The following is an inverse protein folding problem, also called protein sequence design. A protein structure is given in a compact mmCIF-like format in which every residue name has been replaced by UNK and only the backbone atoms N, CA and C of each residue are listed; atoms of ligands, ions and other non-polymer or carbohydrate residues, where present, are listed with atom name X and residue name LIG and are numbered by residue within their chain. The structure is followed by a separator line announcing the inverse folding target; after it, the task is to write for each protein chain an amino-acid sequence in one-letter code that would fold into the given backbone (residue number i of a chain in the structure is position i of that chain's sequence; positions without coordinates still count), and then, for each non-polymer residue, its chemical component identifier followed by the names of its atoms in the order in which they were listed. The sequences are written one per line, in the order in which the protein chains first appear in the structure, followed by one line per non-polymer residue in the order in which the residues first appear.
data_IF_024534444531
#
_entry.id   IF_024534444531
#
_cell.length_a   1.000
_cell.length_b   1.000
_cell.length_c   1.000
_cell.angle_alpha   90.00
_cell.angle_beta   90.00
_cell.angle_gamma   90.00
#
_symmetry.space_group_name_H-M   'P 1'
#
loop_
_entity.id
_entity.type
_entity.pdbx_description
1 polymer ?
#
# COMPACT_ATOMS: atom_id res chain seq x y z
N UNK A 1 -15.28 -7.41 -20.18
CA UNK A 1 -14.04 -8.42 -19.48
C UNK A 1 -13.14 -8.43 -20.05
N UNK A 2 -12.99 -8.78 -21.61
CA UNK A 2 -11.97 -9.10 -22.58
C UNK A 2 -11.20 -8.04 -22.59
N UNK A 3 -11.28 -6.66 -21.93
CA UNK A 3 -10.40 -5.50 -22.34
C UNK A 3 -9.78 -5.31 -20.84
N UNK A 4 -10.67 -5.59 -20.19
CA UNK A 4 -10.22 -5.57 -18.48
C UNK A 4 -8.69 -6.43 -18.30
N UNK A 5 -9.15 -7.95 -18.79
CA UNK A 5 -8.17 -8.92 -18.84
C UNK A 5 -6.98 -8.58 -19.78
N UNK A 6 -6.90 -8.23 -20.92
CA UNK A 6 -6.00 -7.27 -21.54
C UNK A 6 -4.98 -6.67 -21.08
N UNK A 7 -5.88 -5.50 -20.64
CA UNK A 7 -4.84 -5.13 -19.20
C UNK A 7 -4.38 -5.21 -17.79
N UNK A 8 -4.97 -6.20 -17.32
CA UNK A 8 -4.36 -6.87 -15.93
C UNK A 8 -3.27 -7.97 -16.53
N UNK A 9 -3.38 -8.55 -17.49
CA UNK A 9 -2.24 -8.99 -18.21
C UNK A 9 -1.01 -8.22 -18.43
N UNK A 10 -1.48 -7.12 -19.33
CA UNK A 10 -0.51 -5.86 -19.62
C UNK A 10 0.10 -5.85 -18.04
N UNK A 11 -0.23 -5.50 -17.10
CA UNK A 11 0.34 -4.95 -15.93
C UNK A 11 1.43 -6.20 -15.51
N UNK A 12 0.72 -7.60 -15.17
CA UNK A 12 1.59 -8.51 -14.92
C UNK A 12 2.80 -8.95 -16.06
N UNK A 13 2.52 -8.56 -17.45
CA UNK A 13 3.69 -8.67 -18.42
C UNK A 13 4.81 -7.92 -18.03
N UNK A 14 4.22 -6.33 -17.87
CA UNK A 14 5.78 -5.67 -16.92
C UNK A 14 6.19 -5.81 -16.17
N UNK A 15 5.80 -6.80 -15.37
CA UNK A 15 6.25 -7.00 -13.81
C UNK A 15 7.78 -8.28 -13.91
N UNK A 16 6.60 -9.17 -15.22
CA UNK A 16 7.39 -10.19 -15.46
C UNK A 16 8.43 -9.59 -16.39
N UNK A 17 8.78 -9.26 -17.20
CA UNK A 17 9.69 -8.58 -18.26
C UNK A 17 10.89 -7.45 -16.72
N UNK A 18 10.66 -6.66 -16.20
CA UNK A 18 11.30 -6.18 -14.94
C UNK A 18 11.92 -7.37 -14.52
N UNK A 19 11.39 -8.31 -13.84
CA UNK A 19 12.12 -9.05 -12.97
C UNK A 19 12.65 -10.02 -13.93
N UNK A 20 12.68 -10.12 -15.54
CA UNK A 20 13.59 -10.97 -16.14
C UNK A 20 14.74 -10.27 -15.95
N UNK A 21 14.65 -9.09 -16.82
CA UNK A 21 15.49 -7.97 -16.72
C UNK A 21 16.68 -7.86 -15.81
N UNK A 22 16.40 -8.21 -14.72
CA UNK A 22 17.17 -7.78 -13.35
C UNK A 22 17.68 -8.99 -13.24
N UNK A 23 16.94 -10.71 -13.15
CA UNK A 23 17.60 -11.99 -13.85
C UNK A 23 18.97 -12.05 -14.35
N UNK A 24 18.78 -11.23 -15.56
CA UNK A 24 19.76 -11.50 -16.60
C UNK A 24 20.82 -9.97 -16.47
N UNK A 25 21.29 -9.62 -15.12
CA UNK A 25 21.57 -8.57 -14.84
C UNK A 25 21.69 -7.42 -15.81
N UNK A 26 20.63 -6.96 -16.33
CA UNK A 26 20.89 -5.62 -17.06
C UNK A 26 20.20 -4.49 -16.27
N UNK A 27 19.62 -5.05 -15.41
CA UNK A 27 18.68 -3.93 -14.57
C UNK A 27 19.00 -4.85 -12.75
N UNK A 28 18.96 -4.01 -11.71
CA UNK A 28 19.56 -4.30 -10.27
C UNK A 28 18.39 -4.00 -9.37
N UNK A 29 18.12 -4.76 -8.04
CA UNK A 29 17.28 -4.03 -7.22
C UNK A 29 17.38 -2.66 -6.88
N UNK A 30 18.56 -1.74 -7.35
CA UNK A 30 18.77 -0.19 -6.76
C UNK A 30 18.10 0.62 -8.11
N UNK A 31 17.93 -0.10 -9.04
CA UNK A 31 17.34 0.47 -10.09
C UNK A 31 15.65 0.78 -9.65
N UNK A 32 15.20 -0.48 -9.49
CA UNK A 32 13.82 -0.43 -8.37
C UNK A 32 13.51 0.70 -7.85
N UNK A 33 14.39 0.67 -6.78
CA UNK A 33 14.31 1.82 -5.93
C UNK A 33 14.60 3.53 -6.14
N UNK A 34 15.22 3.21 -7.78
CA UNK A 34 15.48 5.27 -7.93
C UNK A 34 13.97 5.00 -8.80
N UNK A 35 13.11 4.09 -9.69
CA UNK A 35 11.94 4.25 -10.03
C UNK A 35 11.14 4.45 -8.82
N UNK A 36 11.21 3.92 -8.20
CA UNK A 36 10.07 4.16 -6.60
C UNK A 36 10.36 5.58 -6.53
N UNK A 37 11.05 6.25 -6.15
CA UNK A 37 12.21 7.74 -6.11
C UNK A 37 11.27 8.49 -7.36
N UNK A 38 11.39 7.97 -8.30
CA UNK A 38 10.46 8.89 -9.57
C UNK A 38 9.07 9.15 -8.96
N UNK A 39 8.30 7.44 -9.26
CA UNK A 39 6.92 7.42 -9.11
C UNK A 39 6.55 8.46 -8.00
N UNK A 40 7.17 8.53 -6.59
CA UNK A 40 6.52 8.68 -5.54
C UNK A 40 6.28 10.67 -5.91
N UNK A 41 7.49 10.97 -6.05
CA UNK A 41 8.06 12.43 -6.54
C UNK A 41 7.18 13.12 -7.96
N UNK A 42 7.03 12.30 -8.71
CA UNK A 42 7.02 12.81 -10.11
C UNK A 42 5.65 12.51 -10.26
N UNK A 43 5.25 10.81 -10.90
CA UNK A 43 4.74 10.68 -12.06
C UNK A 43 3.41 10.04 -10.86
N UNK A 44 3.26 9.53 -9.61
CA UNK A 44 2.32 9.52 -8.79
C UNK A 44 1.37 10.95 -8.42
N UNK A 45 2.16 11.77 -8.01
CA UNK A 45 1.42 13.40 -7.60
C UNK A 45 1.02 13.90 -9.18
N UNK A 46 1.58 13.74 -10.50
CA UNK A 46 0.76 13.93 -11.68
C UNK A 46 -0.58 13.37 -12.17
N UNK A 47 -0.52 11.76 -11.89
CA UNK A 47 -1.01 10.73 -11.89
C UNK A 47 -2.63 11.22 -11.10
N UNK A 48 -2.43 11.42 -9.54
CA UNK A 48 -3.28 12.03 -8.56
C UNK A 48 -4.22 13.42 -9.24
N UNK A 49 -2.93 13.95 -9.48
CA UNK A 49 -3.96 15.50 -9.74
C UNK A 49 -4.97 15.21 -11.11
N UNK A 50 -4.53 14.62 -11.86
CA UNK A 50 -5.28 14.21 -13.31
C UNK A 50 -6.52 13.25 -13.00
N UNK A 51 -6.53 12.84 -11.63
CA UNK A 51 -7.77 11.76 -11.12
C UNK A 51 -8.79 12.69 -10.12
N UNK A 52 -7.85 14.34 -10.09
CA UNK A 52 -8.85 15.00 -9.01
C UNK A 52 -9.47 15.84 -9.48
N UNK A 53 -9.68 15.76 -11.25
CA UNK A 53 -10.49 17.28 -11.70
C UNK A 53 -11.50 16.39 -11.63
N UNK A 54 -13.20 17.26 -10.84
CA UNK A 54 -14.13 16.20 -10.81
C UNK A 54 -14.65 15.75 -9.65
N UNK A 55 -13.93 15.76 -8.66
CA UNK A 55 -13.86 14.49 -7.35
C UNK A 55 -14.78 15.34 -6.54
N UNK A 56 -16.16 15.02 -6.00
CA UNK A 56 -16.86 15.18 -4.86
C UNK A 56 -16.60 15.05 -3.50
N UNK A 57 -16.89 15.53 -2.86
CA UNK A 57 -16.42 15.00 -1.39
C UNK A 57 -17.64 14.65 -1.18
N UNK A 58 -18.00 12.99 -0.55
CA UNK A 58 -18.99 12.49 0.14
C UNK A 58 -18.75 11.91 1.50
N UNK A 59 -19.59 11.36 2.28
CA UNK A 59 -19.19 11.15 3.66
C UNK A 59 -18.83 9.51 3.77
N UNK A 60 -18.78 8.80 2.46
CA UNK A 60 -17.86 7.58 2.41
C UNK A 60 -16.61 7.65 2.64
N UNK A 61 -15.94 9.00 2.45
CA UNK A 61 -14.29 9.30 2.39
C UNK A 61 -13.68 9.01 3.59
N UNK A 62 -14.60 9.93 4.36
CA UNK A 62 -13.82 10.17 6.15
C UNK A 62 -14.20 8.60 6.82
N UNK A 63 -15.44 8.12 6.19
CA UNK A 63 -15.07 6.59 6.25
C UNK A 63 -13.75 5.84 6.13
N UNK A 64 -13.93 5.68 4.97
CA UNK A 64 -12.72 4.82 4.31
C UNK A 64 -11.56 5.30 5.01
N UNK A 65 -11.11 6.64 5.44
CA UNK A 65 -10.18 7.22 6.58
C UNK A 65 -10.49 6.34 7.50
N UNK A 66 -11.28 6.02 8.45
CA UNK A 66 -11.07 5.68 9.46
C UNK A 66 -11.24 3.99 9.31
N UNK A 67 -11.66 3.10 8.23
CA UNK A 67 -11.38 1.71 7.93
C UNK A 67 -9.73 1.51 8.06
N UNK A 68 -9.23 2.76 6.91
CA UNK A 68 -7.61 2.54 6.83
C UNK A 68 -6.51 2.78 7.92
N UNK A 69 -7.03 3.52 8.95
CA UNK A 69 -6.99 3.32 10.35
C UNK A 69 -6.99 2.20 10.92
N UNK A 70 -8.17 1.87 11.07
CA UNK A 70 -8.86 0.56 11.84
C UNK A 70 -8.44 -0.85 11.43
N UNK A 71 -8.35 -1.04 10.29
CA UNK A 71 -8.01 -1.99 9.72
C UNK A 71 -6.45 -2.23 10.04
N UNK A 72 -5.55 -1.22 10.16
CA UNK A 72 -4.19 -1.36 10.73
C UNK A 72 -4.03 -1.76 12.44
N UNK A 73 -5.07 -0.87 13.10
CA UNK A 73 -5.32 -1.05 14.57
C UNK A 73 -5.53 -2.66 14.88
N UNK A 74 -6.59 -3.55 14.08
CA UNK A 74 -7.33 -4.64 14.66
C UNK A 74 -6.01 -5.52 13.39
N UNK A 75 -5.90 -5.36 12.79
CA UNK A 75 -4.19 -6.77 12.00
C UNK A 75 -3.48 -6.71 13.30
N UNK A 76 -3.02 -5.49 13.89
CA UNK A 76 -1.94 -5.32 14.80
C UNK A 76 -2.19 -5.80 16.36
N UNK A 77 -3.52 -5.90 16.18
CA UNK A 77 -4.36 -6.79 17.87
C UNK A 77 -3.92 -7.97 17.66
N UNK A 78 -4.69 -8.34 16.14
CA UNK A 78 -4.82 -9.55 15.88
C UNK A 78 -3.50 -10.25 16.14
N UNK A 79 -2.16 -9.99 15.37
CA UNK A 79 -1.19 -10.35 15.79
C UNK A 79 -0.29 -10.29 17.13
N UNK A 80 -0.69 -9.12 17.63
CA UNK A 80 -0.08 -9.05 19.16
C UNK A 80 -0.58 -10.55 19.90
N UNK A 81 -2.17 -11.03 19.76
CA UNK A 81 -2.53 -12.35 20.43
C UNK A 81 -1.86 -13.26 19.78
N UNK A 82 -2.27 -13.32 18.62
CA UNK A 82 -1.46 -14.56 18.02
C UNK A 82 0.25 -14.84 18.18
N UNK A 83 0.73 -14.10 18.49
CA UNK A 83 2.28 -13.87 18.81
C UNK A 83 2.43 -13.83 20.46
N UNK A 84 1.05 -13.92 21.46
CA UNK A 84 1.70 -13.90 22.62
C UNK A 84 2.49 -14.89 23.25
N UNK A 85 2.83 -15.79 22.96
CA UNK A 85 3.58 -17.04 23.61
C UNK A 85 4.99 -17.18 23.07
N UNK A 86 5.35 -15.55 21.82
CA UNK A 86 6.63 -15.46 21.38
C UNK A 86 7.09 -14.73 22.34
N UNK A 87 8.93 -14.76 21.99
CA UNK A 87 9.47 -13.60 22.38
C UNK A 87 9.31 -12.18 22.35
N UNK A 88 9.67 -11.26 22.97
CA UNK A 88 9.05 -9.76 22.89
C UNK A 88 9.53 -9.33 21.59
N UNK A 89 10.67 -9.32 20.71
CA UNK A 89 11.03 -8.82 19.57
C UNK A 89 10.61 -9.67 18.39
N UNK A 90 10.11 -10.60 18.67
CA UNK A 90 9.12 -11.69 17.76
C UNK A 90 7.74 -10.91 17.42
N UNK A 91 6.93 -10.61 18.62
CA UNK A 91 5.66 -10.32 18.31
C UNK A 91 5.69 -8.74 17.97
N UNK A 92 6.90 -8.02 18.37
CA UNK A 92 6.70 -6.64 17.60
C UNK A 92 7.11 -6.82 16.21
N UNK A 93 7.58 -7.59 15.92
CA UNK A 93 7.91 -8.21 14.31
C UNK A 93 6.72 -8.66 13.84
N UNK A 94 5.61 -9.51 14.37
CA UNK A 94 4.75 -9.34 13.74
C UNK A 94 3.35 -8.68 13.56
N UNK A 95 3.56 -7.77 14.65
CA UNK A 95 2.99 -5.94 15.18
C UNK A 95 3.08 -5.26 13.54
N UNK A 96 4.56 -5.65 13.26
CA UNK A 96 4.96 -4.42 11.91
C UNK A 96 4.49 -5.25 10.77
N UNK A 97 5.18 -6.21 10.39
CA UNK A 97 4.73 -7.19 9.50
C UNK A 97 3.39 -7.64 8.80
N UNK A 98 2.26 -7.67 9.76
CA UNK A 98 1.09 -7.94 9.71
C UNK A 98 -0.17 -6.88 9.65
N UNK A 99 0.48 -5.60 9.68
CA UNK A 99 0.27 -4.39 9.84
C UNK A 99 0.33 -4.02 8.79
N UNK A 100 0.08 -2.55 8.46
CA UNK A 100 0.64 -1.63 7.17
C UNK A 100 0.21 -1.64 5.90
N UNK A 101 -0.29 -1.26 4.94
CA UNK A 101 -0.32 -1.56 3.49
C UNK A 101 -0.02 -0.51 2.46
N UNK A 102 0.44 -1.61 1.49
CA UNK A 102 1.38 -0.42 0.76
C UNK A 102 0.65 -0.23 -0.52
N UNK A 103 -0.54 1.09 0.05
CA UNK A 103 -0.87 1.78 -1.32
C UNK A 103 -0.51 2.25 -2.33
N UNK A 104 0.43 3.31 -1.89
CA UNK A 104 0.85 4.54 -3.12
C UNK A 104 1.68 3.22 -3.97
N UNK A 105 2.62 3.09 -3.61
CA UNK A 105 3.63 2.26 -4.46
C UNK A 105 2.96 0.67 -5.63
N UNK A 106 1.75 0.35 -4.84
CA UNK A 106 1.01 -0.96 -5.17
C UNK A 106 -0.10 -0.86 -5.91
N UNK A 107 -0.94 -0.50 -4.52
CA UNK A 107 -2.12 -0.73 -5.08
C UNK A 107 -2.83 0.54 -5.95
N UNK A 108 -2.58 1.66 -5.90
CA UNK A 108 -2.57 3.00 -6.53
C UNK A 108 -2.40 2.50 -8.27
N UNK A 109 -1.61 1.86 -8.75
CA UNK A 109 -1.91 2.15 -10.34
C UNK A 109 -2.66 1.21 -10.06
N UNK A 110 -3.05 0.64 -9.48
CA UNK A 110 -4.61 -0.72 -10.15
C UNK A 110 -5.42 0.09 -10.22
N UNK A 111 -5.84 0.58 -9.25
CA UNK A 111 -7.09 1.27 -8.91
C UNK A 111 -6.95 3.02 -10.16
N UNK A 112 -6.04 3.14 -10.13
CA UNK A 112 -5.84 4.49 -11.31
C UNK A 112 -6.34 3.96 -12.50
N UNK A 113 -5.94 2.51 -13.04
CA UNK A 113 -6.14 2.28 -14.38
C UNK A 113 -7.92 1.52 -14.36
N UNK A 114 -8.07 1.12 -13.26
CA UNK A 114 -9.36 0.21 -13.50
C UNK A 114 -10.68 0.90 -13.19
N UNK A 115 -10.36 2.23 -12.05
CA UNK A 115 -11.61 2.89 -10.87
C UNK A 115 -10.97 4.20 -10.96
N UNK A 116 -10.59 4.66 -12.32
CA UNK A 116 -10.50 6.71 -11.96
C UNK A 116 -11.12 7.08 -11.37
N UNK A 117 -10.68 8.47 -11.09
CA UNK A 117 -11.72 9.61 -10.23
C UNK A 117 -11.97 9.14 -8.85
N UNK A 118 -13.29 8.66 -8.87
CA UNK A 118 -14.09 9.29 -7.10
C UNK A 118 -12.94 7.22 -6.80
N UNK A 119 -12.46 6.37 -7.45
CA UNK A 119 -12.04 5.42 -6.88
C UNK A 119 -10.63 5.86 -6.07
N UNK A 120 -9.93 6.74 -6.99
CA UNK A 120 -8.41 6.96 -6.69
C UNK A 120 -8.78 8.09 -5.81
N UNK A 121 -9.64 8.64 -5.54
CA UNK A 121 -9.71 9.82 -4.20
C UNK A 121 -10.34 8.76 -3.05
N UNK A 122 -11.64 7.71 -3.34
CA UNK A 122 -11.45 7.01 -2.21
C UNK A 122 -10.31 6.12 -1.61
N UNK A 123 -9.34 5.74 -2.54
CA UNK A 123 -8.24 5.14 -2.04
C UNK A 123 -7.15 5.68 -1.56
N UNK A 124 -7.32 7.08 -1.98
CA UNK A 124 -6.03 8.03 -1.22
C UNK A 124 -6.91 8.34 0.11
N UNK A 125 -8.01 8.51 -0.04
CA UNK A 125 -8.48 8.35 1.79
C UNK A 125 -8.54 7.54 2.84
N UNK A 126 -8.47 6.12 2.26
CA UNK A 126 -8.04 4.85 3.18
C UNK A 126 -6.36 4.87 3.08
N UNK A 127 -5.81 5.45 2.49
CA UNK A 127 -4.22 5.68 2.92
C UNK A 127 -3.53 6.41 3.54
N UNK A 128 -4.27 7.92 3.86
CA UNK A 128 -4.52 9.25 4.79
C UNK A 128 -4.78 8.13 5.96
N UNK A 129 -5.76 7.39 6.26
CA UNK A 129 -5.57 6.72 7.45
C UNK A 129 -4.67 5.25 7.73
N UNK A 130 -4.43 5.17 6.59
CA UNK A 130 -3.45 3.89 6.59
C UNK A 130 -1.78 4.32 6.75
N UNK A 131 -1.40 5.75 6.32
CA UNK A 131 -0.52 6.41 6.38
C UNK A 131 0.23 6.42 7.98
N UNK A 132 -1.22 7.17 9.02
CA UNK A 132 -0.82 7.59 10.22
C UNK A 132 -0.14 6.24 10.96
N UNK A 133 -0.48 4.95 10.78
CA UNK A 133 -0.04 3.65 11.05
C UNK A 133 0.91 3.37 10.41
N UNK A 134 1.12 3.44 9.32
CA UNK A 134 3.02 2.85 8.47
C UNK A 134 3.64 3.89 8.55
N UNK A 135 3.66 5.25 8.98
CA UNK A 135 5.05 5.84 9.50
C UNK A 135 5.10 6.08 10.41
N UNK A 136 4.61 5.84 11.63
CA UNK A 136 4.92 5.28 13.23
C UNK A 136 3.79 4.94 13.90
N UNK A 137 2.64 4.92 13.80
CA UNK A 137 1.91 4.08 14.80
C UNK A 137 2.21 2.33 14.93
N UNK A 138 2.11 1.46 14.00
CA UNK A 138 2.74 0.61 14.12
C UNK A 138 3.97 0.12 14.86
N UNK A 139 4.92 1.19 14.42
CA UNK A 139 6.27 1.06 14.92
C UNK A 139 6.19 1.41 16.86
N UNK A 140 5.49 2.96 16.83
CA UNK A 140 5.52 2.93 18.06
C UNK A 140 5.19 1.75 19.25
N UNK A 141 3.93 1.20 19.17
CA UNK A 141 3.20 0.22 19.55
C UNK A 141 3.38 -1.26 19.64
N UNK A 142 4.45 -1.51 18.25
CA UNK A 142 5.20 -3.08 18.48
C UNK A 142 6.73 -2.61 19.48
N UNK A 143 7.24 -1.16 19.19
CA UNK A 143 8.37 -0.79 20.14
C UNK A 143 8.11 -0.82 21.64
N UNK A 144 6.81 -0.72 21.39
CA UNK A 144 6.55 -0.75 23.04
C UNK A 144 6.42 -2.02 23.78
N UNK A 145 6.31 -2.85 23.42
CA UNK A 145 6.38 -4.51 23.31
C UNK A 145 7.98 -5.25 23.28
N UNK A 146 8.30 -4.64 22.16
CA UNK A 146 9.82 -5.52 21.44
C UNK A 146 10.92 -4.56 22.52
N UNK A 147 10.06 -3.42 24.20
CA UNK A 147 11.66 -3.27 24.62
C UNK A 147 12.14 -2.30 24.18
N UNK A 148 11.84 -1.77 22.88
CA UNK A 148 12.78 -0.47 22.94
C UNK A 148 12.39 1.14 23.25
N UNK A 149 13.08 1.61 23.65
CA UNK A 149 12.65 2.74 24.37
C UNK A 149 12.77 3.87 23.50
N UNK A 150 12.16 3.70 22.46
CA UNK A 150 11.77 5.00 21.22
C UNK A 150 9.72 5.11 21.70
N UNK A 151 9.85 6.00 22.30
CA UNK A 151 8.83 6.89 22.72
C UNK A 151 8.30 7.88 21.37
N UNK A 152 7.09 7.45 20.65
CA UNK A 152 6.88 7.91 19.42
C UNK A 152 6.04 9.30 19.98
N UNK A 153 6.34 10.33 19.63
CA UNK A 153 5.55 11.89 19.74
C UNK A 153 4.86 12.25 18.74
N UNK A 154 3.31 12.72 18.41
CA UNK A 154 2.71 13.27 17.70
C UNK A 154 3.36 14.04 16.20
N UNK A 155 4.39 15.01 17.06
CA UNK A 155 5.16 15.65 16.45
C UNK A 155 5.86 15.20 15.03
N UNK A 156 6.23 13.68 15.97
CA UNK A 156 7.55 13.01 14.34
C UNK A 156 6.30 12.59 13.60
N UNK A 157 5.20 11.98 13.89
CA UNK A 157 4.07 11.48 12.59
C UNK A 157 3.67 12.09 11.78
N UNK A 158 3.13 13.70 12.62
CA UNK A 158 2.91 14.78 11.72
C UNK A 158 4.26 15.07 10.99
N UNK A 159 5.36 15.50 11.20
CA UNK A 159 6.46 15.56 10.41
C UNK A 159 7.06 14.49 9.00
N UNK A 160 6.57 13.20 9.43
CA UNK A 160 6.74 12.32 8.71
C UNK A 160 5.74 12.43 7.18
N UNK A 161 3.93 12.68 7.90
CA UNK A 161 3.21 12.38 6.93
C UNK A 161 3.06 13.86 5.71
N UNK A 162 3.33 14.94 6.47
CA UNK A 162 3.97 16.22 5.54
C UNK A 162 5.48 15.93 4.71
N UNK A 163 5.99 14.63 5.21
CA UNK A 163 7.44 15.07 4.40
C UNK A 163 7.35 13.79 3.11
N UNK A 164 5.83 13.29 3.05
CA UNK A 164 5.43 12.49 2.20
C UNK A 164 4.74 13.35 0.82
N UNK A 165 5.17 13.28 -0.15
CA UNK A 165 4.89 13.95 -1.51
C UNK A 165 3.40 13.56 -1.69
N UNK A 166 3.19 11.91 -1.65
CA UNK A 166 1.62 11.80 -1.55
C UNK A 166 0.88 12.09 -1.10
N UNK A 167 1.04 12.10 0.44
CA UNK A 167 -0.09 12.68 1.47
C UNK A 167 0.04 13.96 1.01
N UNK A 168 0.57 14.79 0.71
CA UNK A 168 0.54 16.25 0.81
C UNK A 168 -0.39 16.61 -0.67
N UNK A 169 0.22 15.74 -1.33
CA UNK A 169 -0.91 15.81 -2.59
C UNK A 169 -2.30 14.94 -2.48
N UNK A 170 -2.60 13.95 -1.65
CA UNK A 170 -4.13 14.35 -1.44
C UNK A 170 -4.60 14.48 -0.43
N UNK A 171 -3.93 15.61 0.41
CA UNK A 171 -4.36 16.40 0.87
C UNK A 171 -4.70 17.71 0.18
N UNK A 172 -3.71 18.43 -0.56
CA UNK A 172 -4.06 19.54 -1.79
C UNK A 172 -5.29 19.25 -2.47
N UNK A 173 -5.49 17.91 -3.17
CA UNK A 173 -6.74 17.27 -4.00
C UNK A 173 -7.55 17.54 -2.71
N UNK A 174 -7.56 16.96 -1.96
CA UNK A 174 -9.08 17.41 -0.94
C UNK A 174 -9.44 18.80 -0.41
N UNK A 175 -8.48 19.77 -0.24
CA UNK A 175 -8.50 21.24 -0.14
C UNK A 175 -9.14 21.61 -1.45
N UNK A 176 -8.69 21.60 -2.64
CA UNK A 176 -8.74 21.88 -4.15
C UNK A 176 -10.66 21.61 -4.30
N UNK A 177 -11.11 20.04 -3.68
CA UNK A 177 -12.54 19.49 -3.92
C UNK A 177 -13.15 20.79 -3.05
N UNK A 178 -12.55 20.26 -1.64
CA UNK A 178 -13.38 21.48 -0.90
C UNK A 178 -13.92 22.68 -1.05
N UNK A 179 -12.84 23.21 -1.77
CA UNK A 179 -13.31 24.73 -2.26
C UNK A 179 -13.87 24.59 -3.68
N UNK A 180 -14.28 23.60 -4.04
CA UNK A 180 -14.35 23.54 -5.82
C UNK A 180 -13.60 24.24 -6.43
N UNK A 181 -12.06 24.18 -6.48
CA UNK A 181 -10.66 24.91 -7.00
C UNK A 181 -10.63 24.30 -8.22
N UNK A 182 -10.90 24.41 -9.82
CA UNK A 182 -10.55 23.80 -10.69
C UNK A 182 -8.87 24.37 -11.20
N UNK A 183 -8.30 23.42 -10.96
CA UNK A 183 -7.04 23.23 -11.32
C UNK A 183 -6.97 23.55 -12.93
N UNK A 184 -6.02 24.29 -13.36
CA UNK A 184 -6.01 25.17 -14.79
C UNK A 184 -6.05 23.96 -15.93
N UNK A 185 -6.34 24.55 -17.15
CA UNK A 185 -6.03 23.42 -17.98
C UNK A 185 -4.57 22.83 -18.39
N UNK A 186 -4.00 23.73 -18.75
CA UNK A 186 -2.26 23.82 -18.95
C UNK A 186 -1.86 22.71 -17.80
N UNK A 187 -1.89 23.00 -16.79
CA UNK A 187 -1.57 22.16 -15.72
C UNK A 187 -1.61 20.53 -15.76
N UNK A 188 -3.52 20.82 -15.94
CA UNK A 188 -3.52 19.37 -16.02
C UNK A 188 -3.32 18.48 -17.08
N UNK A 189 -2.57 19.16 -18.72
CA UNK A 189 -2.08 18.13 -19.61
C UNK A 189 -0.83 18.29 -19.53
N UNK A 190 -0.35 19.38 -18.84
CA UNK A 190 1.09 18.70 -18.46
C UNK A 190 1.20 17.22 -17.51
N UNK A 191 0.41 17.23 -16.34
CA UNK A 191 0.22 16.41 -15.50
C UNK A 191 -0.16 14.78 -16.29
N UNK A 192 -1.08 14.93 -16.84
CA UNK A 192 -1.42 13.84 -17.70
C UNK A 192 -0.45 13.33 -18.38
N UNK A 193 0.09 13.69 -19.28
CA UNK A 193 1.37 13.30 -20.06
C UNK A 193 2.37 12.70 -18.93
N UNK A 194 2.70 13.32 -17.78
CA UNK A 194 3.88 12.64 -16.62
C UNK A 194 3.13 11.66 -16.16
N UNK A 195 1.62 11.84 -15.88
CA UNK A 195 1.03 10.66 -14.81
C UNK A 195 0.46 9.47 -15.63
N UNK A 196 0.51 9.88 -17.46
CA UNK A 196 0.57 8.76 -18.31
C UNK A 196 1.40 6.90 -17.46
N UNK A 197 2.78 8.09 -17.51
CA UNK A 197 3.54 6.83 -17.40
C UNK A 197 3.66 5.90 -16.08
N UNK A 198 3.10 6.78 -15.15
CA UNK A 198 2.81 6.16 -13.85
C UNK A 198 2.19 4.45 -13.57
N UNK A 199 1.59 3.96 -14.02
CA UNK A 199 1.05 2.99 -14.49
C UNK A 199 2.47 1.80 -14.57
N UNK A 200 2.84 2.19 -15.61
CA UNK A 200 3.91 1.65 -16.18
C UNK A 200 4.93 1.47 -15.02
N UNK A 201 5.82 2.12 -14.72
CA UNK A 201 6.55 2.56 -14.19
C UNK A 201 6.46 2.01 -12.46
N UNK A 202 5.60 1.51 -12.45
CA UNK A 202 5.04 1.23 -10.69
C UNK A 202 5.22 -0.25 -10.89
N UNK A 203 4.57 -0.77 -12.56
CA UNK A 203 4.74 -2.28 -12.49
C UNK A 203 6.41 -2.69 -12.94
N UNK A 204 7.20 -1.98 -13.11
CA UNK A 204 7.99 -2.18 -13.72
C UNK A 204 9.05 -2.35 -12.15
N UNK A 205 8.77 -0.87 -11.30
CA UNK A 205 9.53 -1.14 -10.35
C UNK A 205 8.90 -2.18 -9.46
N UNK A 206 8.25 -3.15 -9.75
CA UNK A 206 7.73 -3.99 -8.46
C UNK A 206 8.26 -5.23 -8.78
N UNK A 207 8.17 -5.55 -10.69
CA UNK A 207 9.24 -6.84 -11.00
C UNK A 207 10.62 -6.72 -10.59
N UNK A 208 11.31 -5.51 -10.33
CA UNK A 208 12.75 -5.12 -10.05
C UNK A 208 12.54 -5.41 -8.48
N UNK A 209 11.69 -5.19 -7.88
CA UNK A 209 11.93 -4.97 -6.31
C UNK A 209 11.53 -6.41 -5.91
N UNK A 210 11.04 -7.12 -6.34
CA UNK A 210 10.39 -8.85 -5.91
C UNK A 210 11.82 -9.55 -5.92
N UNK A 211 12.35 -10.51 -4.57
CA UNK A 211 13.19 -10.95 -4.50
C UNK A 211 12.63 -12.33 -3.91
N UNK A 212 12.64 -13.54 -5.06
CA UNK A 212 12.74 -14.55 -4.20
C UNK A 212 14.05 -15.39 -3.61
N UNK A 213 14.35 -14.93 -2.75
CA UNK A 213 15.40 -15.25 -1.84
C UNK A 213 14.71 -15.86 -0.39
N UNK A 214 14.71 -17.29 -0.04
CA UNK A 214 14.30 -18.29 0.88
C UNK A 214 15.21 -18.83 1.66
N UNK A 215 15.10 -18.12 2.49
CA UNK A 215 15.66 -18.42 3.94
C UNK A 215 15.03 -19.55 4.91
N UNK A 216 15.37 -20.94 4.63
CA UNK A 216 14.50 -22.52 5.30
C UNK A 216 14.43 -21.95 6.49
N UNK A 217 15.45 -21.30 6.95
CA UNK A 217 15.36 -21.33 8.90
C UNK A 217 13.98 -20.30 8.96
N UNK A 218 13.67 -19.35 8.24
CA UNK A 218 13.00 -17.91 9.33
C UNK A 218 11.26 -18.53 8.20
N UNK A 219 11.42 -19.61 7.31
CA UNK A 219 10.22 -20.10 6.78
C UNK A 219 8.74 -19.84 7.15
N UNK A 220 9.30 -20.07 8.83
CA UNK A 220 7.97 -20.74 9.77
C UNK A 220 7.19 -19.02 10.17
N UNK A 221 8.40 -18.09 10.06
CA UNK A 221 7.66 -17.06 10.75
C UNK A 221 7.18 -16.13 9.34
N UNK A 222 8.00 -16.09 8.20
CA UNK A 222 7.23 -15.95 7.19
C UNK A 222 6.11 -16.46 6.95
N UNK A 223 5.69 -17.73 6.67
CA UNK A 223 4.44 -17.73 6.24
C UNK A 223 3.61 -17.97 7.41
N UNK A 224 3.98 -18.00 8.81
CA UNK A 224 2.59 -17.11 9.84
C UNK A 224 2.83 -15.88 9.79
N UNK A 225 3.14 -14.83 9.02
CA UNK A 225 3.20 -13.40 8.63
C UNK A 225 2.05 -13.58 7.66
N UNK A 226 2.25 -14.43 6.62
CA UNK A 226 1.37 -14.61 5.36
C UNK A 226 0.41 -14.91 5.52
N UNK A 227 0.03 -15.45 6.29
CA UNK A 227 -1.35 -16.46 6.58
C UNK A 227 -2.35 -15.65 7.80
N UNK A 228 -1.66 -15.19 8.46
CA UNK A 228 -2.38 -14.14 9.27
C UNK A 228 -2.55 -12.66 8.45
N UNK A 229 -1.83 -12.25 7.85
CA UNK A 229 -2.65 -11.39 6.97
C UNK A 229 -3.22 -11.69 6.22
N UNK A 230 -3.03 -12.96 4.99
CA UNK A 230 -4.27 -13.76 4.11
C UNK A 230 -5.35 -13.63 4.50
N UNK A 231 -5.62 -14.68 5.62
CA UNK A 231 -6.83 -14.87 6.54
C UNK A 231 -7.41 -13.97 6.71
N UNK A 232 -7.05 -13.05 7.64
CA UNK A 232 -7.85 -11.63 8.47
C UNK A 232 -8.08 -10.63 7.31
N UNK A 233 -7.15 -10.52 6.71
CA UNK A 233 -7.38 -9.30 5.51
C UNK A 233 -8.77 -10.14 4.82
N UNK A 234 -9.23 -11.24 4.20
CA UNK A 234 -10.27 -12.10 3.65
C UNK A 234 -11.06 -11.23 5.17
N UNK A 235 -11.41 -11.58 5.90
CA UNK A 235 -11.89 -11.72 7.26
C UNK A 235 -12.66 -10.20 6.66
N UNK A 236 -11.62 -9.08 6.55
CA UNK A 236 -11.71 -7.33 6.74
C UNK A 236 -12.41 -7.16 5.58
N UNK A 237 -12.03 -7.57 4.72
CA UNK A 237 -12.53 -7.52 3.04
C UNK A 237 -13.71 -8.12 2.91
N UNK A 238 -14.31 -9.30 3.60
CA UNK A 238 -15.63 -9.45 3.69
C UNK A 238 -16.68 -9.04 4.63
N UNK A 239 -16.47 -8.38 5.43
CA UNK A 239 -17.09 -7.12 6.68
C UNK A 239 -17.03 -6.31 5.50
N UNK A 240 -16.11 -6.02 5.01
CA UNK A 240 -16.52 -3.82 4.69
C UNK A 240 -17.31 -4.35 2.91
N UNK A 241 -17.10 -5.42 2.54
CA UNK A 241 -18.19 -5.61 1.09
C UNK A 241 -19.66 -5.91 1.55
N UNK A 242 -19.53 -7.15 2.60
CA UNK A 242 -20.96 -7.28 2.89
C UNK A 242 -21.68 -6.32 4.19
N UNK A 243 -20.68 -6.05 4.82
CA UNK A 243 -22.16 -5.01 6.01
C UNK A 243 -21.65 -3.56 6.46
N UNK A 244 -20.51 -3.01 5.99
CA UNK A 244 -20.58 -1.88 5.69
C UNK A 244 -21.43 -0.92 4.94
N UNK A 245 -22.10 0.20 5.09
CA UNK A 245 -23.28 0.69 4.41
C UNK A 245 -22.59 2.31 3.70
N UNK A 246 -21.82 1.58 2.63
CA UNK A 246 -20.63 2.29 1.66
C UNK A 246 -21.46 2.07 0.61
N UNK A 247 -20.93 3.40 -1.05
CA UNK A 247 -21.63 3.05 -2.06
C UNK A 247 -20.64 1.97 -2.57
N UNK A 248 -20.70 1.63 -4.07
CA UNK A 248 -20.39 0.13 -4.37
C UNK A 248 -19.01 0.51 -4.57
N UNK A 249 -18.65 1.40 -5.09
CA UNK A 249 -17.56 1.85 -5.72
C UNK A 249 -16.79 1.61 -4.34
N UNK A 250 -16.65 2.74 -3.16
CA UNK A 250 -15.76 2.25 -2.25
C UNK A 250 -15.45 1.54 -1.64
N UNK A 251 -16.45 0.47 -1.57
CA UNK A 251 -16.69 -1.08 -1.07
C UNK A 251 -15.22 -1.40 -1.75
N UNK A 252 -15.71 -1.55 -3.37
CA UNK A 252 -14.66 -2.49 -4.49
C UNK A 252 -13.33 -1.61 -3.88
N UNK A 253 -13.24 -0.12 -3.85
CA UNK A 253 -11.58 0.06 -3.61
C UNK A 253 -10.84 -0.18 -2.01
N UNK A 254 -12.02 -0.66 -1.15
CA UNK A 254 -11.44 -0.57 0.15
C UNK A 254 -10.87 -2.09 0.03
N UNK A 255 -12.00 -3.00 -0.31
CA UNK A 255 -12.07 -4.55 -0.44
C UNK A 255 -10.35 -4.20 -1.35
N UNK A 256 -9.82 -3.65 -2.56
CA UNK A 256 -8.51 -3.88 -3.11
C UNK A 256 -7.25 -3.18 -2.56
N UNK A 257 -7.95 -1.78 -1.18
CA UNK A 257 -6.63 -1.74 -0.56
C UNK A 257 -6.52 -2.08 0.65
N UNK A 258 -7.21 -3.16 0.95
CA UNK A 258 -7.13 -4.88 2.37
C UNK A 258 -6.11 -5.48 1.43
N UNK A 259 -6.46 -5.86 0.19
CA UNK A 259 -5.43 -6.57 -0.49
C UNK A 259 -4.26 -6.60 -0.76
N UNK A 260 -3.84 -5.07 0.21
CA UNK A 260 -2.09 -5.15 -0.53
C UNK A 260 -1.08 -5.37 0.29
N UNK A 261 -0.05 -5.50 -0.17
CA UNK A 261 1.16 -6.22 0.14
C UNK A 261 1.30 -5.66 1.37
N UNK A 262 2.18 -5.91 2.14
CA UNK A 262 2.93 -5.51 3.32
C UNK A 262 3.68 -4.08 3.18
N UNK A 263 3.95 -2.97 3.69
CA UNK A 263 4.23 -1.77 3.79
C UNK A 263 5.91 -1.93 3.96
N UNK A 264 6.57 -1.34 2.74
CA UNK A 264 7.71 -1.15 2.30
C UNK A 264 8.91 -0.69 3.69
N UNK A 265 8.19 0.10 4.34
CA UNK A 265 8.58 0.40 5.68
C UNK A 265 8.81 -0.50 6.75
N UNK A 266 8.06 -2.03 6.74
CA UNK A 266 7.98 -2.85 7.38
C UNK A 266 9.62 -3.59 8.40
N UNK A 267 10.28 -3.92 6.60
CA UNK A 267 11.64 -3.68 7.04
C UNK A 267 12.75 -3.09 8.27
N UNK A 268 12.44 -2.16 7.90
CA UNK A 268 13.43 -0.75 8.43
C UNK A 268 12.59 -0.75 9.91
N UNK A 269 11.66 -0.46 10.15
CA UNK A 269 10.95 -0.88 11.35
C UNK A 269 11.49 -2.42 12.33
N UNK A 270 11.12 -3.26 11.47
CA UNK A 270 11.78 -4.70 11.92
C UNK A 270 13.17 -4.09 12.44
N UNK A 271 13.81 -3.81 12.02
CA UNK A 271 15.19 -3.62 12.21
C UNK A 271 15.52 -2.79 13.35
N UNK A 272 14.87 -1.69 13.88
CA UNK A 272 14.73 -0.46 14.41
C UNK A 272 14.24 -1.20 15.84
N UNK A 273 13.56 -2.22 15.82
CA UNK A 273 12.86 -2.90 16.51
C UNK A 273 14.03 -4.15 17.96
N UNK A 274 15.03 -4.08 17.11
CA UNK A 274 16.15 -5.26 17.24
C UNK A 274 15.82 -6.25 16.88
N UNK A 275 14.71 -6.40 15.72
CA UNK A 275 14.58 -7.72 14.38
C UNK A 275 15.95 -7.77 13.30
N UNK A 276 16.77 -8.24 13.62
CA UNK A 276 17.98 -8.33 12.52
C UNK A 276 17.83 -9.64 10.87
N UNK A 277 17.13 -10.09 11.37
CA UNK A 277 16.52 -11.27 10.77
C UNK A 277 16.21 -10.76 9.30
N UNK A 278 15.87 -12.16 8.07
CA UNK A 278 15.82 -11.91 6.80
C UNK A 278 13.90 -12.03 6.60
N UNK A 279 13.59 -12.56 7.84
CA UNK A 279 11.43 -12.49 7.42
C UNK A 279 10.91 -11.22 7.04
N UNK A 280 11.39 -10.44 7.48
CA UNK A 280 10.98 -9.27 7.16
C UNK A 280 10.52 -8.92 5.37
N UNK A 281 11.81 -8.34 4.73
CA UNK A 281 11.95 -8.69 3.67
C UNK A 281 11.37 -9.73 2.57
N UNK A 282 11.39 -11.08 3.06
CA UNK A 282 10.88 -12.12 2.25
C UNK A 282 9.10 -12.08 2.78
N UNK A 283 8.86 -11.88 3.80
CA UNK A 283 7.44 -11.25 3.86
C UNK A 283 7.09 -10.27 2.94
N UNK A 284 7.53 -9.38 3.11
CA UNK A 284 7.61 -8.04 1.91
C UNK A 284 7.28 -9.02 0.52
N UNK A 285 8.17 -9.54 -0.07
CA UNK A 285 8.46 -9.76 -1.41
C UNK A 285 7.17 -10.95 -1.46
N UNK A 286 7.16 -11.74 -0.95
CA UNK A 286 6.02 -12.55 -0.75
C UNK A 286 4.49 -12.08 -0.47
N UNK A 287 4.44 -11.60 -0.18
CA UNK A 287 3.28 -10.65 -0.19
C UNK A 287 2.55 -10.11 -1.41
N UNK A 288 3.45 -9.79 -2.13
CA UNK A 288 3.47 -8.65 -3.12
C UNK A 288 3.05 -9.65 -4.40
N UNK A 289 3.54 -10.48 -4.22
CA UNK A 289 3.15 -12.28 -5.35
C UNK A 289 1.91 -12.50 -4.72
N UNK A 290 1.33 -12.70 -3.66
CA UNK A 290 0.09 -13.07 -3.20
C UNK A 290 -0.85 -11.96 -3.55
N UNK A 291 -0.67 -10.91 -3.53
CA UNK A 291 -1.12 -9.73 -3.55
C UNK A 291 -1.15 -9.11 -4.61
N UNK A 292 -0.98 -9.55 -5.99
CA UNK A 292 -0.78 -9.16 -7.09
C UNK A 292 -2.10 -10.69 -7.72
N UNK A 293 -1.33 -11.88 -7.43
CA UNK A 293 -2.80 -12.81 -7.88
C UNK A 293 -4.13 -12.51 -7.30
N UNK A 294 -4.43 -11.87 -5.60
CA UNK A 294 -5.36 -11.29 -5.55
C UNK A 294 -6.10 -10.37 -5.76
N UNK A 295 -5.31 -9.26 -5.90
CA UNK A 295 -5.74 -8.17 -7.05
C UNK A 295 -6.24 -8.24 -8.30
N UNK A 296 -5.40 -9.31 -9.11
CA UNK A 296 -6.29 -9.69 -10.53
C UNK A 296 -7.40 -10.37 -10.20
N UNK A 297 -7.49 -11.07 -9.45
CA UNK A 297 -8.71 -11.68 -9.46
C UNK A 297 -10.03 -11.01 -8.64
N UNK A 298 -10.07 -9.88 -7.84
CA UNK A 298 -10.32 -8.90 -7.39
C UNK A 298 -11.30 -8.11 -8.66
N UNK A 299 -10.00 -7.61 -9.27
CA UNK A 299 -10.11 -6.42 -10.41
C UNK A 299 -11.06 -7.47 -11.33
N UNK A 300 -11.00 -8.42 -11.66
CA UNK A 300 -11.82 -9.46 -13.01
C UNK A 300 -12.94 -9.80 -12.06
N UNK A 301 -13.50 -10.02 -10.85
CA UNK A 301 -14.74 -9.85 -10.39
C UNK A 301 -15.44 -8.32 -10.68
N UNK A 302 -14.44 -7.41 -10.12
CA UNK A 302 -15.38 -6.12 -9.86
C UNK A 302 -15.75 -5.46 -10.85
N UNK A 303 -14.84 -6.08 -12.18
CA UNK A 303 -15.33 -5.33 -13.58
C UNK A 303 -16.38 -5.91 -14.18
#
# INVERSE_FOLDING_TARGET
MAEIMIKAAGFVFVIIIAFILKQVHVLEKRDGLTIATIIMNVTLPCALLTNASGVTIDQSMLILLLIGLASNIIMLFISFILSRKEENILKGYYMINCSGYNIGNFVMPFVQSFFPGMGVAYLCMFDVGNSIMCLGGSYALAGSVASSNQKLTPKTVIKKLFSSIPFDVYLLIFVLALFKISIPQPILSVASFIGAGNGFLAMFMIGLLLEVKINPSEMKIVLKTLLIRVLFGAILMSIVYFIVPIPMLAKKIVVLALAAPITTVSAVFSKNIGYHRDAPAISSSLSIIISIAVLVVLIIMFA
#
